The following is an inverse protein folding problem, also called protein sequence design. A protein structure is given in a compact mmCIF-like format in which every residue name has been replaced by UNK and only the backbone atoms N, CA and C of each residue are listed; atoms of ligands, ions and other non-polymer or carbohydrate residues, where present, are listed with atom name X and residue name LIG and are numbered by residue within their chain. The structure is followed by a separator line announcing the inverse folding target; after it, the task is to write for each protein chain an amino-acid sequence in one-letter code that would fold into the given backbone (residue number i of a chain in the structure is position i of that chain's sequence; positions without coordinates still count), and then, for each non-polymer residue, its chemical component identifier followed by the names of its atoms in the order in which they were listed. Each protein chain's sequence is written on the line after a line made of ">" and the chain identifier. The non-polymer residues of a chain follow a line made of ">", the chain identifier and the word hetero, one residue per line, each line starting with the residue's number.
data_IF_887397386198
#
_entry.id   IF_887397386198
#
_cell.length_a   1.000
_cell.length_b   1.000
_cell.length_c   1.000
_cell.angle_alpha   90.00
_cell.angle_beta   90.00
_cell.angle_gamma   90.00
#
_symmetry.space_group_name_H-M   'P 1'
#
loop_
_entity.id
_entity.type
_entity.pdbx_description
1 polymer ?
#
# COMPACT_ATOMS: atom_id res chain seq x y z
N UNK A 1 6.72 -10.52 59.98
CA UNK A 1 5.91 -9.02 59.70
C UNK A 1 6.79 -8.35 59.38
N UNK A 2 7.09 -7.97 58.25
CA UNK A 2 8.17 -6.46 57.95
C UNK A 2 7.47 -5.55 57.87
N UNK A 3 7.65 -4.34 58.38
CA UNK A 3 7.28 -3.33 58.67
C UNK A 3 6.76 -2.33 57.08
N UNK A 4 5.88 -2.10 56.56
CA UNK A 4 5.79 -1.30 55.56
C UNK A 4 6.43 -0.14 55.62
N UNK A 5 6.98 0.68 55.31
CA UNK A 5 7.92 1.62 55.31
C UNK A 5 6.95 2.69 54.88
N UNK A 6 6.20 3.74 54.90
CA UNK A 6 5.89 5.35 54.85
C UNK A 6 6.59 5.62 53.26
N UNK A 7 6.09 6.32 52.29
CA UNK A 7 6.47 7.11 51.38
C UNK A 7 7.30 8.41 51.92
N UNK A 8 8.79 8.10 51.47
CA UNK A 8 9.74 8.92 51.91
C UNK A 8 9.40 11.00 51.88
N UNK A 9 8.63 10.58 50.54
CA UNK A 9 8.57 12.33 50.23
C UNK A 9 6.53 12.80 50.67
N UNK A 10 5.63 11.63 50.56
CA UNK A 10 4.54 11.77 51.19
C UNK A 10 3.89 11.18 52.27
N UNK A 11 4.73 10.70 52.94
CA UNK A 11 4.31 10.14 54.45
C UNK A 11 3.10 9.21 54.30
N UNK A 12 2.81 9.02 52.95
CA UNK A 12 1.59 7.80 53.02
C UNK A 12 1.96 6.44 53.02
N UNK A 13 0.98 5.69 53.45
CA UNK A 13 1.30 4.41 53.33
C UNK A 13 0.27 3.85 52.20
N UNK A 14 1.00 3.94 51.05
CA UNK A 14 0.43 3.06 49.65
C UNK A 14 1.75 2.72 48.91
N UNK A 15 1.15 1.43 48.08
CA UNK A 15 2.49 0.46 47.67
C UNK A 15 3.57 1.24 47.07
N UNK A 16 4.47 0.90 47.64
CA UNK A 16 6.05 1.99 47.46
C UNK A 16 6.96 0.94 46.53
N UNK A 17 7.04 1.55 45.27
CA UNK A 17 8.02 1.06 44.47
C UNK A 17 9.37 1.39 44.91
N UNK A 18 10.52 0.49 44.57
CA UNK A 18 11.73 0.74 45.28
C UNK A 18 12.72 1.79 44.22
N UNK A 19 12.84 2.73 44.19
CA UNK A 19 13.73 3.79 43.39
C UNK A 19 15.29 3.22 43.71
N UNK A 20 15.62 2.45 42.64
CA UNK A 20 17.25 1.92 42.96
C UNK A 20 18.61 2.70 42.66
N UNK A 21 18.27 4.23 42.29
CA UNK A 21 19.25 5.19 42.14
C UNK A 21 18.93 6.07 43.24
N UNK A 22 18.24 5.94 44.62
CA UNK A 22 18.32 7.09 45.64
C UNK A 22 18.23 6.10 46.74
N UNK A 23 17.95 4.61 46.86
CA UNK A 23 17.78 3.89 47.96
C UNK A 23 16.93 4.41 48.48
N UNK A 24 15.55 4.98 48.11
CA UNK A 24 14.55 5.10 49.22
C UNK A 24 13.55 4.58 48.85
N UNK A 25 12.08 4.51 49.72
CA UNK A 25 10.96 3.83 49.34
C UNK A 25 10.10 5.35 49.02
N UNK A 26 9.82 5.53 47.79
CA UNK A 26 8.81 6.49 47.16
C UNK A 26 7.32 5.72 46.62
N UNK A 27 6.63 6.83 46.33
CA UNK A 27 4.58 6.75 46.12
C UNK A 27 4.95 6.40 44.68
N UNK A 28 4.28 5.67 43.60
CA UNK A 28 4.12 6.51 42.19
C UNK A 28 3.49 7.62 41.65
N UNK A 29 2.83 8.49 42.58
CA UNK A 29 3.00 10.15 42.27
C UNK A 29 4.06 10.60 42.29
N UNK A 30 4.61 10.33 43.88
CA UNK A 30 6.04 10.82 44.09
C UNK A 30 7.05 10.58 42.79
N UNK A 31 7.29 9.45 42.47
CA UNK A 31 7.84 8.33 41.44
C UNK A 31 7.77 9.80 40.19
N UNK A 32 6.61 9.77 39.56
CA UNK A 32 6.18 10.34 38.31
C UNK A 32 6.66 12.09 38.57
N UNK A 33 5.97 12.32 39.13
CA UNK A 33 7.05 13.44 39.85
C UNK A 33 7.87 14.36 39.64
N UNK A 34 9.36 13.09 40.51
CA UNK A 34 10.72 13.22 40.34
C UNK A 34 10.90 13.33 39.21
N UNK A 35 10.76 11.72 38.49
CA UNK A 35 11.34 11.83 37.54
C UNK A 35 10.59 12.01 36.01
N UNK A 36 10.03 13.21 35.91
CA UNK A 36 8.93 13.99 34.39
C UNK A 36 9.62 13.01 32.96
N UNK A 37 11.01 13.28 33.30
CA UNK A 37 11.56 13.00 32.02
C UNK A 37 12.26 11.42 31.67
N UNK A 38 12.00 10.46 32.72
CA UNK A 38 12.31 9.21 32.44
C UNK A 38 11.64 8.35 31.42
N UNK A 39 9.95 9.35 31.15
CA UNK A 39 9.32 8.17 30.74
C UNK A 39 9.50 9.04 28.92
N UNK A 40 9.79 10.09 29.15
CA UNK A 40 9.71 10.94 28.09
C UNK A 40 11.48 10.60 27.05
N UNK A 41 12.33 10.77 28.07
CA UNK A 41 13.87 9.80 27.88
C UNK A 41 13.52 8.44 26.90
N UNK A 42 12.93 7.48 27.85
CA UNK A 42 12.65 5.78 27.07
C UNK A 42 11.85 6.37 25.86
N UNK A 43 10.44 7.29 26.26
CA UNK A 43 9.82 7.31 24.77
C UNK A 43 10.96 7.92 23.28
N UNK A 44 11.72 8.91 23.56
CA UNK A 44 12.62 9.83 22.59
C UNK A 44 13.61 8.83 22.01
N UNK A 45 14.24 7.77 22.95
CA UNK A 45 15.19 6.83 22.38
C UNK A 45 14.57 5.64 21.85
N UNK A 46 13.15 5.28 22.37
CA UNK A 46 12.33 4.09 21.20
C UNK A 46 11.83 5.27 19.63
N UNK A 47 11.57 6.60 19.69
CA UNK A 47 11.41 7.03 18.42
C UNK A 47 13.14 7.43 18.06
N UNK A 48 13.86 7.29 18.51
CA UNK A 48 15.27 7.49 17.75
C UNK A 48 15.83 5.91 16.90
N UNK A 49 15.37 5.21 17.53
CA UNK A 49 15.66 3.42 17.61
C UNK A 49 15.19 3.18 16.00
N UNK A 50 13.60 3.73 16.35
CA UNK A 50 12.60 3.89 15.32
C UNK A 50 12.75 5.23 13.83
N UNK A 51 13.74 5.70 14.12
CA UNK A 51 14.08 7.19 13.12
C UNK A 51 14.73 6.69 12.34
N UNK A 52 14.42 6.18 10.52
CA UNK A 52 14.82 5.57 9.81
C UNK A 52 16.17 6.40 9.06
N UNK A 53 16.36 7.87 10.10
CA UNK A 53 17.69 8.60 9.35
C UNK A 53 18.90 7.93 10.03
N UNK A 54 19.53 7.51 10.95
CA UNK A 54 20.66 6.67 11.51
C UNK A 54 21.07 5.78 11.22
N UNK A 55 20.39 4.83 10.59
CA UNK A 55 20.89 4.09 9.88
C UNK A 55 21.10 3.76 8.42
N UNK A 56 22.13 4.56 7.81
CA UNK A 56 22.47 4.51 6.56
C UNK A 56 21.37 4.29 5.07
N UNK A 57 20.89 5.38 4.90
CA UNK A 57 19.96 6.02 3.72
C UNK A 57 20.32 4.78 2.25
N UNK A 58 21.60 4.52 2.36
CA UNK A 58 21.99 3.56 1.08
C UNK A 58 21.99 2.00 1.68
N UNK A 59 21.60 1.81 2.55
CA UNK A 59 21.16 0.49 3.23
C UNK A 59 20.01 -0.02 2.65
N UNK A 60 18.95 0.91 3.54
CA UNK A 60 17.26 1.28 3.08
C UNK A 60 17.00 1.35 1.59
N UNK A 61 17.48 2.43 0.75
CA UNK A 61 17.33 2.25 -0.76
C UNK A 61 17.46 0.59 -1.18
N UNK A 62 18.83 0.28 -1.02
CA UNK A 62 18.89 -0.80 -1.29
C UNK A 62 18.12 -2.12 -1.42
N UNK A 63 17.75 -2.10 0.27
CA UNK A 63 16.90 -3.15 0.64
C UNK A 63 15.58 -3.08 0.06
N UNK A 64 15.44 -1.65 -0.03
CA UNK A 64 13.93 -1.14 -0.73
C UNK A 64 14.13 -1.99 -2.21
N UNK A 65 15.02 -1.66 -2.74
CA UNK A 65 14.67 -1.76 -3.97
C UNK A 65 14.94 -3.34 -4.43
N UNK A 66 15.26 -4.20 -3.98
CA UNK A 66 15.61 -5.10 -4.04
C UNK A 66 14.56 -6.42 -3.10
N UNK A 67 14.12 -5.98 -2.39
CA UNK A 67 12.18 -6.16 -2.18
C UNK A 67 11.38 -5.44 -3.10
N UNK A 68 11.69 -4.88 -3.87
CA UNK A 68 10.18 -4.42 -5.06
C UNK A 68 10.86 -5.05 -6.07
N UNK A 69 12.06 -5.40 -6.20
CA UNK A 69 12.75 -6.18 -7.23
C UNK A 69 12.21 -7.73 -7.25
N UNK A 70 12.44 -8.39 -6.35
CA UNK A 70 11.94 -9.58 -5.86
C UNK A 70 9.94 -9.94 -5.78
N UNK A 71 9.58 -8.50 -5.35
CA UNK A 71 8.46 -8.71 -4.69
C UNK A 71 7.40 -8.77 -6.97
N UNK A 72 8.42 -7.86 -7.90
CA UNK A 72 8.03 -7.75 -8.95
C UNK A 72 7.98 -9.01 -9.62
N UNK A 73 9.14 -9.35 -9.40
CA UNK A 73 9.96 -10.94 -10.21
C UNK A 73 8.76 -11.72 -9.63
N UNK A 74 8.38 -12.03 -8.64
CA UNK A 74 7.07 -12.75 -7.80
C UNK A 74 5.92 -12.21 -8.18
N UNK A 75 5.23 -11.30 -8.64
CA UNK A 75 3.83 -10.81 -9.01
C UNK A 75 4.41 -10.94 -10.42
N UNK A 76 5.38 -10.67 -11.27
CA UNK A 76 5.33 -11.60 -12.82
C UNK A 76 5.41 -12.88 -12.73
N UNK A 77 6.08 -13.60 -11.76
CA UNK A 77 6.33 -14.88 -12.54
C UNK A 77 4.38 -15.18 -11.82
N UNK A 78 4.25 -14.95 -10.70
CA UNK A 78 2.90 -15.28 -10.42
C UNK A 78 1.81 -15.18 -11.55
N UNK A 79 2.06 -14.10 -11.95
CA UNK A 79 0.67 -13.58 -13.36
C UNK A 79 1.20 -14.77 -14.68
N UNK A 80 2.27 -14.57 -14.92
CA UNK A 80 2.58 -16.37 -15.79
C UNK A 80 3.01 -17.44 -15.64
N UNK A 81 2.62 -17.70 -14.50
CA UNK A 81 2.50 -18.86 -14.22
C UNK A 81 1.13 -19.12 -14.19
N UNK A 82 0.26 -18.12 -13.33
CA UNK A 82 -1.19 -18.69 -14.23
C UNK A 82 -1.63 -18.15 -15.08
N UNK A 83 -1.26 -17.59 -16.06
CA UNK A 83 -1.09 -18.01 -17.76
C UNK A 83 -0.83 -18.87 -18.39
N UNK A 84 -0.28 -19.78 -17.80
CA UNK A 84 0.81 -20.83 -18.44
C UNK A 84 -0.54 -21.75 -18.04
N UNK A 85 -0.81 -21.74 -16.45
CA UNK A 85 -1.95 -22.62 -16.26
C UNK A 85 -2.82 -22.40 -17.26
N UNK A 86 -3.51 -21.30 -17.15
CA UNK A 86 -4.71 -21.25 -18.30
C UNK A 86 -4.88 -21.41 -19.83
N UNK A 87 -3.72 -21.47 -20.68
CA UNK A 87 -3.23 -21.89 -21.88
C UNK A 87 -3.50 -23.44 -21.59
N UNK A 88 -3.50 -24.51 -20.41
CA UNK A 88 -4.03 -25.99 -20.60
C UNK A 88 -5.64 -25.89 -20.97
N UNK A 89 -6.63 -24.83 -20.75
CA UNK A 89 -8.09 -24.77 -21.20
C UNK A 89 -7.98 -24.37 -22.92
N UNK A 90 -6.93 -23.89 -23.49
CA UNK A 90 -6.99 -23.11 -24.71
C UNK A 90 -7.16 -24.58 -25.73
N UNK A 91 -7.87 -24.44 -26.83
CA UNK A 91 -7.85 -25.59 -27.80
C UNK A 91 -8.06 -24.38 -29.43
N UNK A 92 -6.60 -25.17 -30.07
CA UNK A 92 -6.65 -24.82 -31.46
C UNK A 92 -7.44 -25.56 -32.42
N UNK A 93 -8.90 -24.64 -33.39
CA UNK A 93 -9.15 -25.51 -34.28
C UNK A 93 -8.06 -25.97 -35.39
N UNK A 94 -7.88 -27.44 -35.99
CA UNK A 94 -6.95 -27.71 -37.06
C UNK A 94 -8.22 -28.17 -38.13
N UNK A 95 -7.92 -27.06 -39.25
CA UNK A 95 -9.25 -27.74 -40.33
C UNK A 95 -8.19 -29.00 -40.99
N UNK A 96 -8.94 -30.14 -41.25
CA UNK A 96 -8.56 -30.99 -42.18
C UNK A 96 -8.95 -31.05 -43.76
N UNK A 97 -8.09 -30.52 -44.65
CA UNK A 97 -8.66 -29.89 -46.05
C UNK A 97 -9.16 -31.16 -47.14
N UNK A 98 -9.14 -32.56 -46.48
CA UNK A 98 -9.59 -33.28 -46.86
C UNK A 98 -10.82 -34.04 -46.21
N UNK A 99 -11.36 -33.98 -44.93
CA UNK A 99 -12.24 -34.59 -44.67
C UNK A 99 -13.37 -33.70 -44.00
N UNK A 100 -13.46 -32.48 -44.09
CA UNK A 100 -14.58 -31.58 -43.92
C UNK A 100 -14.82 -31.15 -42.41
N UNK A 101 -14.22 -32.15 -41.75
CA UNK A 101 -14.28 -32.24 -39.96
C UNK A 101 -12.96 -31.25 -39.15
N UNK A 102 -13.44 -30.33 -38.48
CA UNK A 102 -12.36 -29.29 -37.62
C UNK A 102 -12.34 -30.36 -36.89
N UNK A 103 -11.11 -30.86 -36.43
CA UNK A 103 -10.50 -31.30 -35.23
C UNK A 103 -9.80 -30.18 -34.03
N UNK A 104 -10.04 -30.24 -32.97
CA UNK A 104 -9.40 -29.42 -31.93
C UNK A 104 -8.28 -30.01 -31.24
N UNK A 105 -7.19 -29.12 -31.16
CA UNK A 105 -6.10 -29.53 -30.90
C UNK A 105 -5.87 -28.66 -29.44
N UNK A 106 -5.26 -29.81 -28.08
CA UNK A 106 -4.46 -28.60 -27.29
C UNK A 106 -3.43 -27.93 -27.81
N UNK A 107 -3.73 -26.40 -27.34
CA UNK A 107 -2.39 -25.59 -27.96
C UNK A 107 -1.16 -25.67 -27.14
N UNK A 108 -0.81 -26.54 -26.17
CA UNK A 108 0.33 -26.86 -25.63
C UNK A 108 0.32 -28.11 -25.99
N UNK A 109 -0.26 -29.11 -26.15
CA UNK A 109 0.02 -30.52 -26.72
C UNK A 109 -0.98 -30.83 -27.55
N UNK A 110 -0.27 -30.45 -28.57
CA UNK A 110 -1.04 -30.73 -30.24
C UNK A 110 -0.87 -32.53 -30.40
N UNK A 111 -0.56 -33.58 -30.16
CA UNK A 111 -1.17 -34.59 -30.20
C UNK A 111 -2.54 -34.75 -28.74
N UNK A 112 -2.81 -34.31 -28.51
CA UNK A 112 -3.60 -34.63 -27.67
C UNK A 112 -5.27 -33.56 -27.94
N UNK A 113 -6.62 -34.37 -28.20
CA UNK A 113 -7.99 -33.79 -28.85
C UNK A 113 -8.48 -33.32 -28.14
N UNK A 114 -9.21 -32.26 -27.97
CA UNK A 114 -10.23 -31.37 -26.85
C UNK A 114 -11.75 -31.98 -26.84
N UNK A 115 -11.54 -33.73 -27.31
CA UNK A 115 -12.59 -34.06 -27.18
C UNK A 115 -12.93 -35.29 -26.35
N UNK A 116 -11.79 -35.86 -25.61
CA UNK A 116 -11.00 -36.98 -25.10
C UNK A 116 -11.37 -36.98 -23.73
N UNK A 117 -11.64 -38.16 -23.40
CA UNK A 117 -11.89 -38.11 -21.99
C UNK A 117 -10.32 -37.93 -20.94
N UNK A 118 -8.93 -37.70 -21.56
CA UNK A 118 -8.35 -37.36 -21.19
C UNK A 118 -7.81 -36.03 -20.96
N UNK A 119 -8.61 -34.98 -21.80
CA UNK A 119 -8.71 -33.64 -21.81
C UNK A 119 -9.41 -33.48 -20.18
N UNK A 120 -10.62 -33.71 -20.37
CA UNK A 120 -11.61 -33.55 -19.03
C UNK A 120 -10.78 -34.25 -17.94
N UNK A 121 -9.97 -34.76 -18.13
CA UNK A 121 -9.45 -35.15 -16.72
C UNK A 121 -8.27 -34.20 -16.36
N UNK A 122 -7.59 -33.72 -17.57
CA UNK A 122 -6.14 -32.34 -17.65
C UNK A 122 -6.94 -31.19 -17.07
N UNK A 123 -8.34 -30.78 -17.53
CA UNK A 123 -9.26 -29.44 -17.52
C UNK A 123 -9.69 -29.75 -15.86
N UNK A 124 -10.19 -30.98 -15.60
CA UNK A 124 -10.70 -30.73 -14.08
C UNK A 124 -9.67 -31.02 -13.17
N UNK A 125 -8.52 -31.63 -13.42
CA UNK A 125 -7.16 -31.30 -12.21
C UNK A 125 -6.61 -29.98 -12.43
N UNK A 126 -6.37 -29.00 -13.69
CA UNK A 126 -6.46 -27.68 -13.60
C UNK A 126 -7.13 -26.50 -12.81
N UNK A 127 -8.30 -27.05 -13.07
CA UNK A 127 -9.86 -26.58 -12.62
C UNK A 127 -9.40 -26.19 -10.69
N UNK A 128 -9.38 -27.58 -10.12
CA UNK A 128 -8.43 -27.95 -8.68
C UNK A 128 -7.65 -27.41 -8.36
N UNK A 129 -6.30 -26.88 -9.18
CA UNK A 129 -5.06 -25.89 -9.08
C UNK A 129 -5.38 -24.71 -8.82
N UNK A 130 -6.12 -24.58 -10.07
CA UNK A 130 -6.56 -22.89 -9.80
C UNK A 130 -7.27 -22.55 -8.62
N UNK A 131 -8.31 -23.19 -8.90
CA UNK A 131 -9.40 -22.82 -7.32
C UNK A 131 -8.26 -22.68 -6.30
N UNK A 132 -7.82 -23.79 -6.28
CA UNK A 132 -6.67 -23.99 -5.08
C UNK A 132 -6.05 -22.74 -4.76
N UNK A 133 -5.59 -22.58 -5.75
CA UNK A 133 -4.44 -21.18 -5.81
C UNK A 133 -5.47 -19.88 -5.80
N UNK A 134 -6.48 -19.48 -6.54
CA UNK A 134 -6.86 -18.11 -6.51
C UNK A 134 -7.81 -18.25 -5.31
N UNK A 135 -8.48 -18.90 -4.37
CA UNK A 135 -9.41 -19.13 -3.07
C UNK A 135 -8.30 -19.39 -2.10
N UNK A 136 -7.85 -20.44 -2.43
CA UNK A 136 -7.26 -21.01 -1.23
C UNK A 136 -6.19 -20.10 -0.50
N UNK A 137 -5.42 -18.89 -1.39
CA UNK A 137 -4.39 -18.31 -0.44
C UNK A 137 -5.48 -16.92 0.18
N UNK A 138 -6.96 -15.98 -0.76
CA UNK A 138 -7.15 -15.45 0.53
C UNK A 138 -8.61 -15.88 1.91
N UNK A 139 -8.57 -17.47 1.55
CA UNK A 139 -9.31 -17.95 2.57
C UNK A 139 -8.33 -18.08 3.78
N UNK A 140 -6.90 -19.00 2.85
CA UNK A 140 -5.86 -18.90 4.19
C UNK A 140 -5.78 -17.93 5.24
N UNK A 141 -5.30 -16.47 4.62
CA UNK A 141 -5.40 -15.25 5.16
C UNK A 141 -6.02 -15.33 6.01
N UNK A 142 -8.04 -14.77 5.64
CA UNK A 142 -8.87 -15.16 6.33
C UNK A 142 -8.90 -16.37 7.74
N UNK A 143 -8.42 -17.36 7.35
CA UNK A 143 -9.01 -18.46 8.36
C UNK A 143 -7.55 -18.59 9.57
N UNK A 144 -6.74 -17.66 9.07
CA UNK A 144 -5.33 -17.71 9.57
C UNK A 144 -5.86 -16.68 11.21
N UNK A 145 -6.60 -15.25 10.24
CA UNK A 145 -6.81 -13.96 11.38
C UNK A 145 -8.24 -14.27 11.92
N UNK A 146 -9.08 -14.83 11.46
CA UNK A 146 -10.52 -15.36 11.99
C UNK A 146 -10.62 -15.61 13.77
N UNK A 147 -9.94 -16.63 14.44
CA UNK A 147 -9.89 -16.99 15.22
C UNK A 147 -9.28 -15.97 16.28
N UNK A 148 -8.60 -14.98 15.76
CA UNK A 148 -7.63 -13.83 16.68
C UNK A 148 -8.31 -12.45 16.63
N UNK A 149 -9.30 -12.57 15.55
CA UNK A 149 -10.15 -10.74 15.11
C UNK A 149 -10.52 -10.17 16.10
N UNK A 150 -10.79 -10.67 17.59
CA UNK A 150 -11.01 -10.07 18.90
C UNK A 150 -9.55 -9.27 19.55
N UNK A 151 -8.79 -10.13 19.15
CA UNK A 151 -7.34 -10.13 20.30
C UNK A 151 -6.23 -9.68 19.08
N UNK A 152 -6.08 -9.33 17.87
CA UNK A 152 -5.41 -8.69 17.11
C UNK A 152 -4.19 -7.79 17.17
N UNK A 153 -4.67 -6.81 18.49
CA UNK A 153 -4.08 -6.24 19.22
C UNK A 153 -2.70 -6.73 20.68
N UNK A 154 -2.79 -7.59 20.80
CA UNK A 154 -1.95 -8.72 21.59
C UNK A 154 -0.57 -8.61 21.12
N UNK A 155 0.30 -8.47 21.76
CA UNK A 155 1.91 -8.46 21.16
C UNK A 155 2.20 -10.21 20.29
N UNK A 156 1.64 -10.88 21.53
CA UNK A 156 1.92 -12.27 20.66
C UNK A 156 0.98 -13.03 19.38
N UNK A 157 0.21 -12.29 19.27
CA UNK A 157 -0.43 -12.37 18.01
C UNK A 157 -0.05 -11.30 16.89
N UNK A 158 0.40 -10.31 17.36
CA UNK A 158 1.02 -8.78 16.16
C UNK A 158 2.55 -9.95 15.91
N UNK A 159 3.45 -10.26 16.89
CA UNK A 159 4.71 -10.72 16.54
C UNK A 159 4.48 -11.61 15.24
N UNK A 160 3.17 -12.61 15.45
CA UNK A 160 3.20 -13.83 14.32
C UNK A 160 2.66 -13.76 13.07
N UNK A 161 1.70 -12.70 13.19
CA UNK A 161 0.70 -12.53 11.98
C UNK A 161 0.48 -10.99 11.65
N UNK A 162 1.50 -10.24 12.44
CA UNK A 162 1.34 -8.58 12.22
C UNK A 162 1.58 -8.64 10.58
N UNK A 163 2.59 -9.11 10.13
CA UNK A 163 2.75 -9.37 8.76
C UNK A 163 1.64 -8.97 7.54
N UNK A 164 0.37 -10.27 7.96
CA UNK A 164 -0.93 -10.16 7.32
C UNK A 164 -1.89 -8.67 7.67
N UNK A 165 -1.63 -8.04 8.51
CA UNK A 165 -2.55 -7.14 9.04
C UNK A 165 -2.27 -5.79 9.30
N UNK A 166 -0.71 -5.51 9.60
CA UNK A 166 0.05 -4.29 10.21
C UNK A 166 -0.51 -3.44 8.79
N UNK A 167 -0.32 -2.08 9.49
CA UNK A 167 -1.25 -0.88 8.75
C UNK A 167 -2.67 -0.77 8.37
N UNK A 168 -3.63 -1.97 8.37
CA UNK A 168 -5.25 -2.27 8.49
C UNK A 168 -5.28 -1.52 10.42
N UNK A 169 -7.11 -1.24 9.74
CA UNK A 169 -7.45 -0.81 10.87
C UNK A 169 -8.02 -1.97 11.26
N UNK A 170 -8.19 -2.36 12.64
CA UNK A 170 -8.72 -3.70 12.95
C UNK A 170 -10.19 -4.44 12.84
N UNK A 171 -10.84 -3.30 12.07
CA UNK A 171 -11.97 -3.53 11.62
C UNK A 171 -11.97 -4.36 10.04
N UNK A 172 -11.06 -3.92 9.64
CA UNK A 172 -10.69 -4.32 8.06
C UNK A 172 -9.09 -5.39 8.39
N UNK A 173 -9.06 -6.22 8.81
CA UNK A 173 -8.30 -6.78 8.68
C UNK A 173 -8.15 -8.52 7.52
N UNK A 174 -9.32 -8.44 7.12
CA UNK A 174 -9.60 -9.26 6.05
C UNK A 174 -8.95 -8.47 4.71
N UNK A 175 -8.28 -7.54 4.72
CA UNK A 175 -8.59 -6.46 3.90
C UNK A 175 -7.03 -6.91 2.53
N UNK A 176 -6.11 -7.30 3.25
CA UNK A 176 -5.11 -8.76 2.67
C UNK A 176 -5.62 -9.90 1.54
N UNK A 177 -7.01 -10.26 2.14
CA UNK A 177 -7.55 -11.33 1.27
C UNK A 177 -8.77 -10.61 0.07
N UNK A 178 -9.14 -9.45 0.12
CA UNK A 178 -9.57 -8.41 -0.60
C UNK A 178 -8.63 -8.21 -1.67
N UNK A 179 -7.46 -7.79 -1.17
CA UNK A 179 -6.46 -7.19 -2.48
C UNK A 179 -5.89 -8.28 -3.43
N UNK A 180 -5.83 -9.49 -2.49
CA UNK A 180 -5.41 -11.12 -3.73
C UNK A 180 -6.50 -11.28 -4.29
N UNK A 181 -7.93 -11.20 -3.74
CA UNK A 181 -8.96 -11.45 -4.82
C UNK A 181 -8.91 -10.49 -5.87
N UNK A 182 -8.66 -9.52 -5.93
CA UNK A 182 -8.77 -8.52 -6.75
C UNK A 182 -7.78 -8.28 -8.07
N UNK A 183 -6.82 -8.32 -7.35
CA UNK A 183 -5.51 -9.81 -8.41
C UNK A 183 -5.64 -10.76 -9.02
N UNK A 184 -6.22 -11.94 -8.72
CA UNK A 184 -7.19 -12.89 -8.92
C UNK A 184 -7.87 -12.52 -10.11
N UNK A 185 -8.96 -11.90 -9.59
CA UNK A 185 -9.89 -11.45 -11.17
C UNK A 185 -9.21 -10.79 -12.22
N UNK A 186 -8.14 -9.56 -12.18
CA UNK A 186 -7.12 -9.49 -13.20
C UNK A 186 -6.56 -10.33 -13.95
N UNK A 187 -6.01 -11.43 -13.28
CA UNK A 187 -5.10 -12.66 -13.92
C UNK A 187 -6.14 -13.42 -14.40
N UNK A 188 -7.62 -13.55 -14.08
CA UNK A 188 -8.68 -14.31 -14.75
C UNK A 188 -9.41 -13.65 -15.92
N UNK A 189 -9.49 -11.96 -16.13
CA UNK A 189 -9.55 -11.53 -16.93
C UNK A 189 -8.80 -11.68 -18.17
N UNK A 190 -7.74 -11.48 -17.50
CA UNK A 190 -6.15 -11.33 -18.54
C UNK A 190 -5.83 -12.65 -19.64
N UNK A 191 -6.23 -13.66 -18.80
CA UNK A 191 -6.04 -14.92 -19.15
C UNK A 191 -7.01 -15.50 -20.41
N UNK A 192 -8.41 -15.37 -20.26
CA UNK A 192 -9.41 -15.18 -21.17
C UNK A 192 -9.05 -14.91 -22.77
N UNK A 193 -9.24 -15.83 -23.87
CA UNK A 193 -8.72 -15.97 -25.02
C UNK A 193 -9.67 -14.57 -25.77
N UNK A 194 -9.07 -13.58 -26.36
CA UNK A 194 -9.04 -12.77 -27.14
C UNK A 194 -10.55 -12.62 -27.84
N UNK A 195 -9.84 -14.35 -28.72
CA UNK A 195 -11.20 -14.56 -29.76
C UNK A 195 -12.04 -15.04 -29.09
N UNK A 196 -12.65 -15.28 -27.76
CA UNK A 196 -13.92 -15.24 -27.49
C UNK A 196 -14.85 -14.65 -26.85
N UNK A 197 -13.76 -13.40 -26.00
CA UNK A 197 -15.18 -12.54 -25.24
C UNK A 197 -14.69 -11.07 -26.09
N UNK A 198 -13.81 -10.62 -27.31
CA UNK A 198 -12.94 -10.06 -27.21
C UNK A 198 -12.69 -9.10 -26.73
N UNK A 199 -11.36 -8.10 -27.48
CA UNK A 199 -10.29 -7.61 -26.56
C UNK A 199 -10.78 -6.41 -26.16
N UNK A 200 -11.61 -5.85 -26.62
CA UNK A 200 -12.53 -4.33 -26.24
C UNK A 200 -13.59 -4.75 -24.66
N UNK A 201 -13.76 -6.14 -24.79
CA UNK A 201 -15.10 -6.69 -23.54
C UNK A 201 -14.22 -6.91 -22.22
N UNK A 202 -12.80 -7.61 -22.98
CA UNK A 202 -11.78 -8.25 -21.67
C UNK A 202 -11.19 -6.53 -21.60
N UNK A 203 -10.75 -5.51 -21.63
CA UNK A 203 -10.49 -4.43 -21.15
C UNK A 203 -11.53 -3.40 -20.44
N UNK A 204 -13.11 -4.07 -21.11
CA UNK A 204 -13.79 -3.08 -20.06
C UNK A 204 -14.22 -4.25 -18.99
N UNK A 205 -14.25 -5.04 -19.41
CA UNK A 205 -14.26 -5.94 -17.56
C UNK A 205 -13.16 -5.61 -16.43
N UNK A 206 -11.90 -5.03 -17.56
CA UNK A 206 -11.07 -5.21 -16.11
C UNK A 206 -11.35 -3.48 -15.84
N UNK A 207 -11.58 -2.65 -16.19
CA UNK A 207 -12.00 -1.41 -16.18
C UNK A 207 -13.01 -1.59 -15.03
N UNK A 208 -14.07 -2.11 -15.19
CA UNK A 208 -15.03 -2.38 -13.67
C UNK A 208 -14.47 -2.80 -13.00
N UNK A 209 -13.61 -3.83 -12.74
CA UNK A 209 -12.86 -4.42 -11.18
C UNK A 209 -12.04 -3.08 -10.93
N UNK A 210 -11.37 -2.47 -11.63
CA UNK A 210 -10.64 -0.91 -11.44
C UNK A 210 -12.12 -0.19 -10.36
N UNK A 211 -12.49 -0.10 -10.82
CA UNK A 211 -13.83 1.12 -10.72
C UNK A 211 -14.53 0.40 -9.32
N UNK A 212 -14.85 -0.58 -9.43
CA UNK A 212 -15.70 -1.28 -8.26
C UNK A 212 -14.42 -1.29 -7.04
N UNK A 213 -13.21 -1.76 -7.40
CA UNK A 213 -12.10 -1.33 -6.21
C UNK A 213 -11.42 0.03 -5.65
N UNK A 214 -11.81 0.99 -6.73
CA UNK A 214 -12.17 2.18 -5.78
C UNK A 214 -12.82 2.29 -5.28
N UNK A 215 -13.97 2.32 -5.74
CA UNK A 215 -14.99 2.54 -4.91
C UNK A 215 -15.30 1.43 -3.29
N UNK A 216 -15.04 0.68 -3.45
CA UNK A 216 -14.81 -0.48 -2.16
C UNK A 216 -13.52 0.19 -1.22
N UNK A 217 -12.07 0.69 -1.57
CA UNK A 217 -11.13 1.01 -1.19
C UNK A 217 -11.58 2.56 -0.24
N UNK A 218 -12.46 3.18 -1.44
CA UNK A 218 -13.17 4.71 -0.91
C UNK A 218 -14.04 4.64 0.23
N UNK A 219 -15.05 3.47 -0.10
CA UNK A 219 -16.16 2.94 0.96
C UNK A 219 -15.34 2.65 2.86
N UNK A 220 -14.58 1.80 2.75
CA UNK A 220 -13.70 1.27 3.76
C UNK A 220 -12.74 1.98 4.42
N UNK A 221 -11.97 2.39 3.42
CA UNK A 221 -10.58 2.97 4.37
C UNK A 221 -9.86 2.70 4.88
N UNK A 222 -9.40 1.31 4.41
CA UNK A 222 -9.00 0.02 5.24
C UNK A 222 -7.66 0.28 5.82
N UNK A 223 -7.02 1.17 5.34
CA UNK A 223 -5.43 1.67 5.53
C UNK A 223 -5.42 2.31 6.83
N UNK A 224 -4.54 2.42 8.22
CA UNK A 224 -4.75 3.38 9.39
C UNK A 224 -3.83 4.47 8.52
N UNK A 225 -3.17 4.62 7.49
CA UNK A 225 -2.70 6.03 7.01
C UNK A 225 -3.29 6.41 5.58
N UNK A 226 -3.99 7.62 5.88
CA UNK A 226 -4.14 8.15 4.84
C UNK A 226 -3.55 8.32 3.95
N UNK A 227 -2.14 8.39 3.32
CA UNK A 227 -1.19 7.91 2.29
C UNK A 227 -1.32 6.24 1.60
N UNK A 228 -1.27 5.76 2.40
CA UNK A 228 -1.77 4.02 1.97
C UNK A 228 -2.93 4.37 1.29
N UNK A 229 -4.16 4.27 1.67
CA UNK A 229 -5.59 4.05 0.97
C UNK A 229 -5.49 5.57 -0.11
N UNK A 230 -4.38 6.39 -0.34
CA UNK A 230 -4.53 7.23 -1.26
C UNK A 230 -3.82 6.85 -2.44
N UNK A 231 -2.53 5.86 -2.01
CA UNK A 231 -2.08 5.27 -3.05
C UNK A 231 -2.42 3.93 -3.40
N UNK A 232 -3.29 2.98 -2.75
CA UNK A 232 -3.89 2.23 -3.45
C UNK A 232 -5.02 2.71 -5.02
N UNK A 233 -5.90 3.80 -4.36
CA UNK A 233 -6.40 3.94 -4.99
C UNK A 233 -5.91 5.02 -6.23
N UNK A 234 -4.86 5.69 -6.76
CA UNK A 234 -4.17 6.03 -7.58
C UNK A 234 -3.39 4.77 -8.40
N UNK A 235 -3.43 3.25 -7.50
CA UNK A 235 -2.47 2.13 -8.71
C UNK A 235 -3.49 1.91 -9.32
N UNK A 236 -5.23 1.70 -8.83
CA UNK A 236 -6.45 1.58 -9.32
C UNK A 236 -6.57 2.32 -10.32
N UNK A 237 -6.79 3.54 -10.16
CA UNK A 237 -6.66 4.45 -11.33
C UNK A 237 -5.81 5.13 -12.44
N UNK A 238 -4.66 4.47 -12.30
CA UNK A 238 -3.79 4.11 -13.09
C UNK A 238 -3.90 2.91 -14.22
N UNK A 239 -4.39 2.31 -13.80
CA UNK A 239 -4.78 0.69 -14.26
C UNK A 239 -6.02 1.11 -15.15
N UNK A 240 -6.76 1.78 -14.85
CA UNK A 240 -8.26 2.18 -15.16
C UNK A 240 -7.64 2.99 -16.61
N UNK A 241 -6.87 4.18 -16.24
CA UNK A 241 -6.05 4.71 -17.60
C UNK A 241 -5.47 3.88 -18.47
N UNK A 242 -4.73 3.32 -18.06
CA UNK A 242 -3.89 2.13 -18.78
C UNK A 242 -5.25 0.97 -19.73
N UNK A 243 -6.20 0.56 -19.13
CA UNK A 243 -7.31 -0.24 -19.75
C UNK A 243 -7.65 0.57 -20.61
N UNK A 244 -8.03 2.31 -20.26
CA UNK A 244 -8.94 2.93 -21.31
C UNK A 244 -7.87 3.29 -22.80
N UNK A 245 -6.46 3.42 -22.63
CA UNK A 245 -5.32 3.73 -23.57
C UNK A 245 -5.31 2.38 -24.53
N UNK A 246 -5.62 0.90 -23.53
CA UNK A 246 -5.38 -0.06 -24.80
C UNK A 246 -6.48 -0.27 -25.14
N UNK A 247 -7.51 0.10 -25.19
CA UNK A 247 -9.22 0.12 -25.61
C UNK A 247 -9.06 0.74 -26.39
N UNK A 248 -8.63 2.13 -26.78
CA UNK A 248 -8.68 3.37 -27.67
C UNK A 248 -7.81 2.78 -28.96
N UNK A 249 -6.62 2.13 -28.65
CA UNK A 249 -5.24 1.50 -29.14
C UNK A 249 -5.98 0.24 -30.11
N UNK A 250 -6.68 -0.62 -30.05
CA UNK A 250 -7.62 -1.38 -30.30
C UNK A 250 -8.32 -1.18 -31.87
N UNK A 251 -8.62 -0.16 -32.19
CA UNK A 251 -8.83 0.84 -33.48
C UNK A 251 -9.99 0.16 -34.00
N UNK A 252 -11.08 -1.33 -33.22
CA UNK A 252 -11.60 -2.16 -34.46
C UNK A 252 -13.06 -1.18 -34.23
N UNK A 253 -13.48 -0.63 -35.21
CA UNK A 253 -14.58 0.17 -35.53
C UNK A 253 -16.05 -0.78 -35.12
N UNK A 254 -16.56 -1.22 -34.04
CA UNK A 254 -18.16 -1.32 -34.35
C UNK A 254 -18.81 0.53 -33.01
N UNK A 255 -20.35 0.85 -33.88
CA UNK A 255 -20.76 1.78 -32.78
C UNK A 255 -21.18 1.41 -31.59
N UNK A 256 -21.65 -0.44 -31.15
CA UNK A 256 -21.97 -0.58 -29.80
C UNK A 256 -20.70 -0.16 -29.04
N UNK A 257 -19.51 -0.42 -29.57
CA UNK A 257 -18.35 -0.60 -28.55
C UNK A 257 -18.00 0.99 -28.07
N UNK A 258 -18.19 2.28 -29.29
CA UNK A 258 -17.82 3.17 -28.27
C UNK A 258 -18.97 3.51 -27.36
N UNK A 259 -20.63 3.60 -27.45
CA UNK A 259 -21.13 3.75 -26.14
C UNK A 259 -21.03 2.92 -24.90
N UNK A 260 -20.51 1.58 -25.02
CA UNK A 260 -19.49 1.21 -23.91
C UNK A 260 -18.59 1.60 -23.29
N UNK A 261 -17.98 2.07 -24.49
CA UNK A 261 -16.78 2.76 -23.82
C UNK A 261 -17.16 4.08 -23.08
N UNK A 262 -17.58 4.92 -23.77
CA UNK A 262 -18.34 6.53 -23.33
C UNK A 262 -19.47 5.99 -21.89
N UNK A 263 -19.91 5.52 -21.67
CA UNK A 263 -20.13 4.90 -20.33
C UNK A 263 -19.49 4.59 -19.47
N UNK A 264 -18.29 3.66 -19.35
CA UNK A 264 -17.11 3.44 -18.98
C UNK A 264 -16.17 4.46 -18.63
N UNK A 265 -16.36 5.60 -19.47
CA UNK A 265 -15.22 6.71 -19.33
C UNK A 265 -15.97 7.64 -18.52
N UNK A 266 -17.35 7.76 -18.70
CA UNK A 266 -17.80 8.97 -18.36
C UNK A 266 -18.20 8.25 -16.89
N UNK A 267 -18.36 7.13 -16.28
CA UNK A 267 -18.38 6.15 -15.11
C UNK A 267 -17.00 6.43 -14.55
N UNK A 268 -15.67 6.55 -15.10
CA UNK A 268 -14.55 6.73 -14.34
C UNK A 268 -14.26 8.00 -13.96
N UNK A 269 -14.49 9.22 -14.73
CA UNK A 269 -15.20 10.47 -14.89
C UNK A 269 -15.96 11.08 -13.78
N UNK A 270 -16.64 10.79 -13.41
CA UNK A 270 -17.55 10.53 -12.18
C UNK A 270 -17.08 10.20 -11.19
N UNK A 271 -16.59 9.33 -11.31
CA UNK A 271 -16.16 8.66 -9.88
C UNK A 271 -14.64 9.28 -9.22
N UNK A 272 -13.86 9.76 -10.71
CA UNK A 272 -12.76 10.75 -10.14
C UNK A 272 -13.46 12.32 -9.52
N UNK A 273 -14.55 12.51 -9.95
CA UNK A 273 -15.08 14.28 -9.54
C UNK A 273 -15.18 13.93 -8.01
N UNK A 274 -16.04 12.55 -8.09
CA UNK A 274 -16.90 12.14 -6.72
C UNK A 274 -15.25 12.27 -5.66
N UNK A 275 -14.17 11.50 -5.91
CA UNK A 275 -13.42 11.09 -5.32
C UNK A 275 -12.60 12.59 -4.83
N UNK A 276 -12.57 13.47 -6.39
CA UNK A 276 -11.82 14.55 -5.80
C UNK A 276 -12.95 15.76 -5.44
N UNK A 277 -14.17 16.16 -5.16
CA UNK A 277 -15.20 16.83 -4.42
C UNK A 277 -15.39 16.64 -2.81
N UNK A 278 -15.57 14.75 -2.55
CA UNK A 278 -14.97 14.75 -1.27
C UNK A 278 -13.65 14.18 -0.44
N UNK A 279 -12.24 14.80 -0.98
CA UNK A 279 -11.79 15.27 -0.24
C UNK A 279 -10.87 16.76 -0.30
N UNK A 280 -11.52 17.89 0.26
CA UNK A 280 -10.65 18.95 0.18
C UNK A 280 -9.28 19.07 0.60
N UNK A 281 -9.03 17.90 1.58
CA UNK A 281 -7.60 17.83 2.03
C UNK A 281 -6.30 17.95 0.98
N UNK A 282 -6.85 16.97 -0.01
CA UNK A 282 -5.72 17.18 -1.30
C UNK A 282 -5.53 18.23 -1.75
N UNK A 283 -6.61 19.07 -2.07
CA UNK A 283 -6.12 20.95 -2.53
C UNK A 283 -5.74 21.53 -1.40
N UNK A 284 -6.24 21.30 -0.27
CA UNK A 284 -5.35 22.76 0.99
C UNK A 284 -3.72 21.68 1.08
N UNK A 285 -3.65 20.52 0.92
CA UNK A 285 -1.92 19.80 1.19
C UNK A 285 -1.36 20.03 -0.23
N UNK A 286 -1.77 20.22 -1.72
CA UNK A 286 -1.47 20.25 -2.89
C UNK A 286 -1.25 22.20 -2.86
N UNK A 287 -2.10 22.88 -2.14
CA UNK A 287 -1.46 24.15 -1.92
C UNK A 287 -0.47 24.76 -0.94
N UNK A 288 -0.71 23.96 0.14
CA UNK A 288 0.56 24.16 1.23
C UNK A 288 1.89 23.19 0.46
N UNK A 289 1.89 22.69 -0.39
CA UNK A 289 3.23 22.15 -0.73
C UNK A 289 3.56 23.06 -2.23
N UNK A 290 3.18 24.01 -2.63
CA UNK A 290 2.44 24.90 -3.63
C UNK A 290 3.48 25.86 -2.90
N UNK A 291 2.95 26.40 -1.90
CA UNK A 291 3.16 27.39 -0.81
C UNK A 291 4.58 27.31 0.00
N UNK A 292 4.61 26.12 0.13
CA UNK A 292 6.43 25.92 0.84
C UNK A 292 7.59 25.86 -0.28
N UNK A 293 7.37 25.55 -1.41
CA UNK A 293 7.71 25.60 -2.63
C UNK A 293 8.51 26.89 -3.08
N UNK A 294 7.24 27.72 -2.89
CA UNK A 294 7.48 29.22 -3.20
C UNK A 294 7.79 30.07 -2.35
N UNK A 295 7.70 29.57 -0.72
CA UNK A 295 8.69 30.78 -0.18
C UNK A 295 10.15 29.78 0.13
N UNK A 296 10.43 28.55 0.35
CA UNK A 296 11.70 27.99 -0.55
C UNK A 296 12.35 29.19 -1.58
N UNK A 297 11.83 29.36 -2.93
CA UNK A 297 12.07 30.29 -3.69
C UNK A 297 12.22 31.83 -3.29
N UNK A 298 11.49 32.29 -2.51
CA UNK A 298 11.97 33.16 -2.13
C UNK A 298 13.03 33.58 -1.12
N UNK A 299 13.45 32.44 -0.03
CA UNK A 299 14.46 32.59 0.96
C UNK A 299 16.07 32.44 -0.17
N UNK A 300 15.68 31.44 -1.27
CA UNK A 300 16.76 31.49 -2.13
C UNK A 300 17.17 32.83 -2.94
N UNK A 301 16.21 33.67 -3.47
CA UNK A 301 16.17 34.83 -4.34
C UNK A 301 16.83 35.86 -3.03
N UNK A 302 16.16 35.66 -1.83
CA UNK A 302 17.06 36.45 -0.82
C UNK A 302 18.60 36.67 -0.01
N UNK A 303 18.69 35.31 -0.09
CA UNK A 303 20.19 35.00 0.25
C UNK A 303 20.86 35.20 -1.27
N UNK A 304 21.02 35.12 -2.69
CA UNK A 304 21.14 35.71 -3.99
C UNK A 304 21.70 37.05 -3.97
N UNK A 305 20.49 37.74 -3.61
CA UNK A 305 20.58 38.86 -3.94
C UNK A 305 20.97 39.79 -2.87
N UNK A 306 22.07 39.26 -1.70
CA UNK A 306 22.65 39.23 -0.53
C UNK A 306 24.01 39.02 -1.14
N UNK A 307 24.12 38.19 -2.02
CA UNK A 307 25.59 37.70 -2.20
C UNK A 307 26.46 38.43 -3.13
N UNK A 308 25.55 39.29 -4.52
CA UNK A 308 26.17 40.49 -5.09
C UNK A 308 26.42 41.78 -4.77
N UNK A 309 26.44 41.64 -3.04
CA UNK A 309 26.58 42.92 -2.20
C UNK A 309 27.30 42.65 -1.31
N UNK A 310 28.31 41.56 -1.00
CA UNK A 310 29.22 41.44 -0.11
C UNK A 310 30.37 40.99 -0.97
N UNK A 311 31.10 41.50 -1.80
CA UNK A 311 31.98 40.84 -3.05
C UNK A 311 33.40 42.82 -2.40
N UNK A 312 33.55 43.35 -1.94
CA UNK A 312 34.30 43.76 -1.48
C UNK A 312 34.16 44.67 0.32
N UNK A 313 34.33 44.13 0.81
CA UNK A 313 35.19 44.62 2.38
C UNK A 313 36.20 43.59 2.93
N UNK A 314 37.36 43.84 3.24
CA UNK A 314 38.55 43.13 3.71
C UNK A 314 37.72 42.34 5.27
N UNK A 315 38.05 41.19 5.82
CA UNK A 315 38.02 40.60 7.23
C UNK A 315 39.22 40.40 8.01
N UNK A 316 39.19 41.93 8.89
CA UNK A 316 40.06 42.28 10.01
C UNK A 316 39.08 42.20 11.33
N UNK A 317 37.76 42.09 11.46
CA UNK A 317 37.48 42.25 12.94
C UNK A 317 36.47 41.30 12.98
N UNK A 318 36.50 40.46 13.43
CA UNK A 318 35.68 39.34 14.18
C UNK A 318 36.56 38.49 15.45
N UNK A 319 37.32 39.74 16.71
CA UNK A 319 37.66 38.92 17.87
C UNK A 319 35.97 38.84 18.38
N UNK A 320 35.26 37.67 18.80
CA UNK A 320 35.12 37.92 19.74
C UNK A 320 33.56 38.25 20.31
N UNK A 321 32.68 37.22 20.98
CA UNK A 321 31.30 37.89 21.50
C UNK A 321 30.00 38.38 21.45
N UNK A 322 29.18 37.88 21.69
CA UNK A 322 27.68 38.20 21.50
C UNK A 322 26.55 37.53 20.60
N UNK A 323 26.61 36.57 20.74
CA UNK A 323 25.17 36.31 20.32
C UNK A 323 23.91 36.26 20.64
N UNK A 324 23.44 37.68 21.18
CA UNK A 324 21.73 37.90 22.25
C UNK A 324 21.37 38.81 21.40
N UNK A 325 20.66 38.51 19.83
CA UNK A 325 19.89 39.26 19.22
C UNK A 325 19.01 38.32 18.99
N UNK A 326 17.63 38.04 19.70
CA UNK A 326 16.37 37.52 18.62
C UNK A 326 15.74 37.32 20.68
N UNK A 327 14.63 38.40 20.79
CA UNK A 327 14.25 39.03 21.42
C UNK A 327 13.85 40.02 21.32
N UNK A 328 12.70 39.87 20.03
CA UNK A 328 11.37 40.81 19.72
C UNK A 328 10.39 40.79 20.79
N UNK A 329 10.79 42.35 21.74
CA UNK A 329 9.20 42.65 22.43
C UNK A 329 8.05 43.46 21.25
N UNK A 330 7.00 43.28 21.58
CA UNK A 330 5.92 44.02 21.07
C UNK A 330 5.42 44.34 19.30
N UNK A 331 4.45 43.38 18.96
CA UNK A 331 3.09 44.50 18.62
C UNK A 331 1.95 43.07 19.46
N UNK A 332 1.12 44.14 19.74
CA UNK A 332 0.13 45.43 19.39
C UNK A 332 -0.70 45.03 18.84
#
# INVERSE_FOLDING_TARGET
>A
HEAVKPCSNCLRTASVTYCRSEGLPLCEPCNKALHPRGNAEKQAHLHELLDPRVGGLQSMTLLSAVCIIFYQAYVLTGVRTVYNLMQWWNCTPVFDNGAGTTAAYLSWATEQLCTGTEYYAILIANFVVVAFYAVGLPLRVIALLYPYRYRLGEEAVLMRHGWLYQGYHWFAYYWEAVMEVRKMIFVFITSIDPARIGILNKYCLMLLVCLGGIFINYAQAPFIWSLANTMDIYLLLACGVSCVVMIMYDGSTHRAQWALMGVNIGAFLVLLLIVYHRRPDLLTFAAFRAKQALLGLKRRLCCESKFELFEYQDPSWLDDDGCSACSDPALG
#
